data_IF_751107392604
#
_entry.id   IF_751107392604
#
_cell.length_a   1.000
_cell.length_b   1.000
_cell.length_c   1.000
_cell.angle_alpha   90.00
_cell.angle_beta   90.00
_cell.angle_gamma   90.00
#
_symmetry.space_group_name_H-M   'P 1'
#
loop_
_entity.id
_entity.type
_entity.pdbx_description
1 polymer ?
#
# COMPACT_ATOMS: atom_id res chain seq x y z
N UNK A 1 -6.53 -1.12 27.46
CA UNK A 1 -6.41 -1.19 25.74
C UNK A 1 -7.01 -2.27 26.24
N UNK A 2 -7.47 -2.92 24.80
CA UNK A 2 -7.85 -4.44 24.71
C UNK A 2 -6.89 -4.69 23.68
N UNK A 3 -5.66 -5.58 23.63
CA UNK A 3 -4.65 -5.87 22.80
C UNK A 3 -5.34 -6.14 21.41
N UNK A 4 -4.88 -5.59 20.47
CA UNK A 4 -5.20 -5.92 18.60
C UNK A 4 -4.04 -7.18 18.17
N UNK A 5 -5.13 -8.35 17.96
CA UNK A 5 -4.31 -9.19 17.52
C UNK A 5 -3.58 -9.29 16.49
N UNK A 6 -2.05 -9.48 16.01
CA UNK A 6 -1.80 -9.74 14.79
C UNK A 6 -2.07 -11.18 14.02
N UNK A 7 -3.15 -11.57 13.20
CA UNK A 7 -3.78 -12.47 12.75
C UNK A 7 -2.58 -13.37 11.92
N UNK A 8 -1.65 -12.77 10.88
CA UNK A 8 -0.55 -12.96 9.94
C UNK A 8 0.43 -11.62 9.75
N UNK A 9 1.62 -12.17 9.06
CA UNK A 9 2.07 -11.15 8.45
C UNK A 9 3.39 -11.87 7.68
N UNK A 10 3.57 -11.06 6.20
CA UNK A 10 4.02 -11.62 5.28
C UNK A 10 5.11 -10.12 4.77
N UNK A 11 6.51 -10.42 3.98
CA UNK A 11 6.70 -9.49 2.98
C UNK A 11 7.42 -10.35 1.66
N UNK A 12 7.56 -9.40 1.14
CA UNK A 12 8.52 -9.85 -0.21
C UNK A 12 10.26 -9.95 0.06
N UNK A 13 10.95 -10.44 -0.71
CA UNK A 13 12.37 -9.40 -0.63
C UNK A 13 12.75 -8.47 -1.12
N UNK A 14 13.41 -7.77 -0.78
CA UNK A 14 13.96 -6.34 -1.19
C UNK A 14 15.18 -6.43 -2.07
N UNK A 15 14.58 -6.09 -3.31
CA UNK A 15 15.53 -6.08 -4.33
C UNK A 15 15.84 -4.39 -4.47
N UNK A 16 17.21 -4.52 -5.07
CA UNK A 16 17.47 -2.39 -5.82
C UNK A 16 16.66 -2.51 -6.95
N UNK A 17 16.74 -1.33 -7.02
CA UNK A 17 16.46 -0.67 -8.08
C UNK A 17 17.25 -1.31 -9.40
N UNK A 18 16.26 -1.38 -9.92
CA UNK A 18 16.54 -2.09 -11.60
C UNK A 18 16.86 -3.77 -11.57
N UNK A 19 16.80 -4.50 -10.02
CA UNK A 19 16.94 -6.00 -9.72
C UNK A 19 15.75 -6.66 -10.12
N UNK A 20 15.37 -7.69 -9.61
CA UNK A 20 14.66 -8.89 -9.94
C UNK A 20 13.13 -8.30 -9.90
N UNK A 21 12.97 -7.69 -9.15
CA UNK A 21 11.47 -6.85 -9.14
C UNK A 21 11.19 -5.91 -9.85
N UNK A 22 12.51 -5.43 -10.70
CA UNK A 22 12.06 -3.70 -11.08
C UNK A 22 10.88 -3.75 -12.18
N UNK A 23 10.54 -4.83 -12.82
CA UNK A 23 9.30 -4.80 -13.79
C UNK A 23 7.91 -4.73 -12.97
N UNK A 24 7.59 -5.13 -11.41
CA UNK A 24 6.54 -5.41 -10.70
C UNK A 24 6.38 -3.69 -10.54
N UNK A 25 5.07 -3.63 -10.12
CA UNK A 25 4.33 -2.18 -9.15
C UNK A 25 4.09 -2.63 -8.18
N UNK A 26 3.77 -2.03 -6.98
CA UNK A 26 3.54 -1.85 -5.62
C UNK A 26 2.34 -2.95 -5.46
N UNK A 27 0.94 -3.18 -6.36
CA UNK A 27 0.16 -3.62 -5.98
C UNK A 27 0.38 -5.10 -6.43
N UNK A 28 1.28 -5.28 -7.99
CA UNK A 28 1.97 -6.82 -7.80
C UNK A 28 3.14 -7.41 -7.25
N UNK A 29 3.27 -6.89 -6.03
CA UNK A 29 4.07 -7.20 -5.31
C UNK A 29 3.16 -7.60 -4.58
N UNK A 30 2.18 -6.37 -3.87
CA UNK A 30 1.46 -6.71 -2.95
C UNK A 30 0.48 -7.43 -2.56
N UNK A 31 -0.46 -7.89 -3.76
CA UNK A 31 -1.22 -8.77 -4.23
C UNK A 31 -1.03 -10.29 -3.69
N UNK A 32 -0.17 -10.60 -3.75
CA UNK A 32 0.27 -12.04 -3.70
C UNK A 32 0.29 -12.82 -2.01
N UNK A 33 0.97 -11.44 -1.45
CA UNK A 33 0.62 -11.59 0.14
C UNK A 33 -0.54 -10.76 0.80
N UNK A 34 -1.59 -10.52 0.39
CA UNK A 34 -2.90 -10.37 1.01
C UNK A 34 -3.14 -11.87 0.56
N UNK A 35 -3.17 -12.42 -0.43
CA UNK A 35 -3.91 -13.62 -0.90
C UNK A 35 -3.38 -14.85 0.75
N UNK A 36 -1.90 -14.09 0.62
CA UNK A 36 -0.81 -15.47 1.43
C UNK A 36 -1.44 -15.34 3.13
N UNK A 37 -1.53 -14.10 3.36
CA UNK A 37 -1.84 -13.44 4.95
C UNK A 37 -3.59 -14.05 4.75
N UNK A 38 -4.26 -13.97 4.11
CA UNK A 38 -5.88 -14.55 4.37
C UNK A 38 -5.72 -16.05 4.10
N UNK A 39 -5.02 -16.72 3.81
CA UNK A 39 -4.77 -18.20 3.79
C UNK A 39 -4.06 -18.45 5.07
N UNK A 40 -3.20 -17.90 5.21
CA UNK A 40 -2.53 -18.36 6.71
C UNK A 40 -3.34 -18.01 8.31
N UNK A 41 -4.46 -16.91 7.58
CA UNK A 41 -5.09 -16.66 8.90
C UNK A 41 -6.21 -17.15 9.12
N UNK A 42 -6.45 -17.73 7.85
CA UNK A 42 -7.82 -18.67 7.67
C UNK A 42 -9.43 -18.16 7.07
N UNK A 43 -8.79 -16.99 6.74
CA UNK A 43 -10.05 -15.87 6.24
C UNK A 43 -10.36 -15.60 4.81
N UNK A 44 -11.65 -15.67 4.61
CA UNK A 44 -12.23 -15.12 3.30
C UNK A 44 -11.73 -13.97 2.87
N UNK A 45 -11.56 -13.77 1.59
CA UNK A 45 -11.14 -12.35 1.19
C UNK A 45 -12.57 -11.03 1.29
N UNK A 46 -13.67 -11.91 1.62
CA UNK A 46 -15.16 -11.16 2.33
C UNK A 46 -15.07 -10.71 3.66
N UNK A 47 -13.98 -11.35 4.56
CA UNK A 47 -13.72 -10.84 5.74
C UNK A 47 -13.24 -9.51 5.90
N UNK A 48 -12.61 -9.28 5.16
CA UNK A 48 -11.84 -7.90 4.91
C UNK A 48 -12.39 -6.90 5.19
N UNK A 49 -12.34 -5.87 6.01
CA UNK A 49 -13.31 -4.54 5.78
C UNK A 49 -12.90 -3.04 5.70
N UNK A 50 -11.30 -3.23 5.81
CA UNK A 50 -10.63 -1.75 5.24
C UNK A 50 -8.97 -2.63 4.72
N UNK A 51 -8.66 -2.07 3.99
CA UNK A 51 -7.28 -1.81 2.64
C UNK A 51 -6.31 -0.62 3.64
N UNK A 52 -4.77 -0.60 4.11
CA UNK A 52 -4.60 0.70 4.69
C UNK A 52 -2.89 0.35 4.33
N UNK A 53 -2.91 0.89 3.29
CA UNK A 53 -1.23 1.00 2.31
C UNK A 53 -0.52 2.09 2.46
N UNK A 54 0.61 2.28 3.14
CA UNK A 54 1.92 3.28 3.02
C UNK A 54 2.08 2.81 1.65
N UNK A 55 2.50 4.10 1.20
CA UNK A 55 3.27 4.26 -0.48
C UNK A 55 3.49 6.02 -0.44
N UNK A 56 4.77 5.99 -0.57
CA UNK A 56 5.40 7.40 -0.78
C UNK A 56 5.29 8.01 -2.20
N UNK A 57 5.98 7.29 -3.17
CA UNK A 57 6.62 7.12 -4.53
C UNK A 57 5.33 7.54 -5.86
N UNK A 58 3.66 6.79 -5.41
CA UNK A 58 2.85 6.88 -5.98
C UNK A 58 3.35 5.48 -6.86
N UNK A 59 1.92 5.67 -7.91
CA UNK A 59 1.95 4.35 -8.55
C UNK A 59 0.94 4.40 -9.20
N UNK A 60 0.75 5.37 -9.39
CA UNK A 60 -0.67 6.34 -10.34
C UNK A 60 -2.28 6.18 -10.06
N UNK A 61 -2.72 6.52 -10.29
CA UNK A 61 -4.33 6.06 -9.26
C UNK A 61 -4.05 6.24 -7.68
N UNK A 62 -4.89 5.38 -6.81
CA UNK A 62 -4.99 5.23 -5.55
C UNK A 62 -4.52 3.43 -5.13
N UNK A 63 -3.21 3.84 -4.98
CA UNK A 63 -2.24 2.49 -4.35
C UNK A 63 -3.16 1.67 -3.95
N UNK A 64 -3.67 1.57 -2.50
CA UNK A 64 -4.31 0.93 -1.43
C UNK A 64 -5.41 0.44 -2.32
N UNK A 65 -6.46 0.99 -3.37
CA UNK A 65 -7.81 0.65 -4.05
C UNK A 65 -7.19 -0.22 -5.16
N UNK A 66 -6.53 -0.11 -5.76
CA UNK A 66 -5.45 -0.91 -6.97
C UNK A 66 -5.42 -2.31 -6.76
N UNK A 67 -4.78 -2.11 -5.07
CA UNK A 67 -4.20 -3.25 -4.41
C UNK A 67 -5.27 -3.93 -3.65
N UNK A 68 -6.27 -3.77 -3.05
CA UNK A 68 -7.36 -4.19 -2.64
C UNK A 68 -8.39 -4.83 -4.05
N UNK A 69 -8.19 -4.55 -5.13
CA UNK A 69 -9.33 -5.13 -6.29
C UNK A 69 -8.30 -6.05 -6.80
N UNK A 70 -6.56 -5.86 -6.95
CA UNK A 70 -5.80 -6.74 -7.42
C UNK A 70 -5.96 -8.03 -6.43
N UNK A 71 -6.37 -8.00 -5.38
CA UNK A 71 -6.26 -8.95 -4.15
C UNK A 71 -8.03 -9.29 -4.21
N UNK A 72 -8.73 -9.58 -4.99
CA UNK A 72 -9.71 -10.20 -4.98
C UNK A 72 -11.22 -9.19 -4.51
N UNK A 73 -10.66 -8.22 -4.13
CA UNK A 73 -11.62 -7.32 -3.22
C UNK A 73 -12.55 -6.35 -4.44
N UNK A 74 -12.90 -6.13 -5.23
CA UNK A 74 -13.38 -5.43 -6.64
C UNK A 74 -14.86 -4.54 -5.30
N UNK A 75 -15.84 -4.82 -4.48
CA UNK A 75 -16.58 -4.65 -3.95
C UNK A 75 -16.40 -3.14 -3.36
N UNK A 76 -15.85 -3.74 -1.63
CA UNK A 76 -16.38 -2.50 -0.48
C UNK A 76 -15.32 -2.59 0.58
N UNK A 77 -14.09 -2.70 0.62
CA UNK A 77 -13.64 -2.44 1.74
C UNK A 77 -13.31 -0.88 1.23
N UNK A 78 -13.42 -0.12 2.13
CA UNK A 78 -12.61 1.47 2.20
C UNK A 78 -11.17 0.81 2.07
N UNK A 79 -10.61 1.95 1.05
CA UNK A 79 -8.63 1.33 1.10
C UNK A 79 -8.13 3.49 0.88
N UNK A 80 -7.32 3.19 1.75
CA UNK A 80 -6.30 4.49 2.63
C UNK A 80 -5.23 3.70 2.01
N UNK A 81 -4.61 5.15 1.50
CA UNK A 81 -3.29 5.20 0.81
C UNK A 81 -2.84 6.38 1.69
N UNK A 82 -1.44 5.98 2.61
CA UNK A 82 -0.90 7.05 3.13
C UNK A 82 0.52 7.21 2.75
N UNK A 83 0.77 8.54 2.78
CA UNK A 83 2.30 8.95 2.96
C UNK A 83 2.74 9.83 3.64
N UNK A 84 3.30 9.09 4.70
CA UNK A 84 4.57 9.51 5.42
C UNK A 84 5.54 9.33 5.03
N UNK A 85 6.21 9.62 4.08
CA UNK A 85 7.88 8.86 3.23
C UNK A 85 8.06 7.68 3.84
N UNK A 86 9.33 7.55 4.54
CA UNK A 86 9.54 6.07 4.59
C UNK A 86 9.25 5.93 6.22
N UNK A 87 8.01 6.24 6.82
CA UNK A 87 7.68 5.64 7.99
C UNK A 87 6.38 5.08 7.44
N UNK A 88 5.14 5.30 6.20
CA UNK A 88 4.29 5.45 5.92
C UNK A 88 3.62 3.62 5.92
N UNK A 89 4.48 2.95 6.02
CA UNK A 89 4.26 1.31 6.01
C UNK A 89 3.50 1.31 7.79
N UNK A 90 4.86 2.01 8.60
CA UNK A 90 4.48 2.12 10.19
C UNK A 90 3.39 2.62 10.08
N UNK A 91 2.63 3.99 9.99
CA UNK A 91 1.53 4.74 10.24
C UNK A 91 -0.06 3.88 9.46
N UNK A 92 0.65 3.22 8.18
CA UNK A 92 -0.23 2.31 7.63
C UNK A 92 -1.06 1.37 9.00
N UNK A 93 -0.01 1.13 9.71
CA UNK A 93 -0.28 -0.55 10.74
C UNK A 93 -0.90 0.43 11.92
N UNK A 94 -0.59 1.75 12.32
CA UNK A 94 -1.26 2.68 13.22
C UNK A 94 -2.48 2.89 12.90
N UNK A 95 -2.97 3.09 11.93
CA UNK A 95 -4.21 3.59 11.24
C UNK A 95 -5.22 2.53 11.37
N UNK A 96 -4.32 1.38 11.16
CA UNK A 96 -5.63 -0.33 11.67
C UNK A 96 -5.91 -0.19 12.55
N UNK A 97 -4.81 0.00 13.82
CA UNK A 97 -5.17 -0.25 15.30
C UNK A 97 -6.63 0.66 15.81
N UNK A 98 -6.02 2.17 14.93
CA UNK A 98 -7.36 2.98 14.99
C UNK A 98 -8.73 2.90 14.51
N UNK A 99 -8.80 1.85 13.53
CA UNK A 99 -9.80 1.72 12.85
C UNK A 99 -10.65 0.12 13.65
N UNK A 100 -9.48 -0.43 14.31
CA UNK A 100 -10.01 -1.98 14.83
C UNK A 100 -10.40 -1.15 16.81
N UNK A 101 -10.07 -0.20 17.02
CA UNK A 101 -10.46 0.16 18.28
C UNK A 101 -11.61 0.90 18.54
N UNK A 102 -11.59 2.02 17.37
CA UNK A 102 -12.83 2.67 17.15
C UNK A 102 -14.36 1.42 16.62
N UNK A 103 -14.36 0.58 16.60
CA UNK A 103 -15.17 -0.33 15.97
C UNK A 103 -15.83 -0.46 15.14
N UNK A 104 -14.36 0.57 13.99
CA UNK A 104 -14.93 0.79 12.35
C UNK A 104 -14.81 -0.26 11.67
N UNK A 105 -13.32 -1.21 11.97
CA UNK A 105 -13.49 -2.07 11.25
C UNK A 105 -13.27 -3.88 12.27
N UNK A 106 -13.20 -4.74 11.62
CA UNK A 106 -12.75 -6.14 12.42
C UNK A 106 -11.64 -6.85 11.74
N UNK A 107 -11.20 -6.60 10.75
CA UNK A 107 -10.47 -7.45 9.79
C UNK A 107 -9.74 -6.16 9.02
N UNK A 108 -8.43 -5.66 9.28
CA UNK A 108 -7.98 -4.73 8.80
C UNK A 108 -6.58 -5.35 7.48
N UNK A 109 -5.96 -5.09 6.84
CA UNK A 109 -4.57 -5.38 6.09
C UNK A 109 -4.48 -4.29 6.42
N UNK A 110 -2.82 -3.73 6.78
CA UNK A 110 -2.24 -2.94 6.75
C UNK A 110 -0.50 -3.18 6.40
N UNK A 111 0.14 -2.03 5.66
CA UNK A 111 1.22 -2.26 5.57
C UNK A 111 1.84 -1.27 4.71
N UNK A 112 2.89 -1.33 3.81
CA UNK A 112 3.73 -0.31 3.14
C UNK A 112 4.42 -1.11 1.67
N UNK A 113 3.79 -0.70 0.42
CA UNK A 113 4.37 -1.32 -0.76
C UNK A 113 5.04 -0.18 -1.84
N UNK A 114 6.14 -0.48 -1.70
CA UNK A 114 7.05 0.71 -2.93
C UNK A 114 7.98 -0.44 -3.79
N UNK A 115 7.80 0.57 -5.48
CA UNK A 115 8.57 -0.05 -6.37
C UNK A 115 9.10 1.09 -6.95
N UNK A 116 10.07 1.35 -6.66
CA UNK A 116 11.50 1.98 -7.25
C UNK A 116 11.71 2.63 -8.32
N UNK A 117 11.65 1.43 -9.03
CA UNK A 117 11.96 1.08 -10.56
C UNK A 117 10.74 1.28 -11.68
N UNK A 118 9.74 1.52 -11.05
CA UNK A 118 8.45 1.76 -11.55
C UNK A 118 7.57 3.38 -11.21
N UNK A 119 8.75 3.95 -9.88
CA UNK A 119 8.11 5.42 -9.87
C UNK A 119 7.69 6.16 -11.15
N UNK A 120 6.74 6.95 -11.22
CA UNK A 120 6.05 7.63 -11.76
C UNK A 120 7.16 9.17 -12.00
N UNK A 121 7.32 9.72 -13.23
CA UNK A 121 7.73 10.64 -12.73
C UNK A 121 7.38 11.66 -13.01
N UNK A 122 7.22 12.46 -12.19
CA UNK A 122 6.81 13.70 -11.40
C UNK A 122 7.38 15.06 -12.24
N UNK A 123 6.47 16.08 -12.95
CA UNK A 123 6.20 17.37 -13.58
C UNK A 123 5.49 18.24 -13.24
N UNK A 124 6.73 19.16 -12.79
CA UNK A 124 5.73 20.40 -11.92
C UNK A 124 5.21 21.15 -13.02
N UNK A 125 4.14 21.65 -12.79
CA UNK A 125 3.51 22.15 -13.90
C UNK A 125 3.84 23.83 -14.11
N UNK A 126 4.08 24.42 -15.02
CA UNK A 126 4.93 25.45 -15.40
C UNK A 126 3.90 26.83 -14.94
N UNK A 127 4.97 27.96 -13.71
CA UNK A 127 4.57 28.68 -13.23
C UNK A 127 3.86 29.88 -14.24
N UNK A 128 4.70 29.81 -15.22
CA UNK A 128 4.98 30.74 -16.30
C UNK A 128 5.15 30.14 -17.47
N UNK A 129 5.39 30.87 -19.14
CA UNK A 129 5.44 30.40 -20.01
C UNK A 129 6.77 29.77 -20.18
N UNK A 130 7.29 28.53 -20.04
CA UNK A 130 8.50 27.76 -20.32
C UNK A 130 8.82 26.66 -19.50
N UNK A 131 9.34 25.43 -20.31
CA UNK A 131 9.62 24.13 -19.61
C UNK A 131 10.00 23.76 -18.24
N UNK A 132 8.28 23.15 -17.92
CA UNK A 132 8.47 22.80 -16.69
C UNK A 132 9.69 21.84 -16.09
N UNK A 133 10.43 22.46 -15.06
CA UNK A 133 11.55 21.67 -14.91
C UNK A 133 11.00 20.33 -14.13
N UNK A 134 11.95 18.87 -14.22
CA UNK A 134 12.23 17.80 -13.59
C UNK A 134 11.90 18.06 -12.54
N UNK A 135 10.64 17.22 -11.29
CA UNK A 135 10.98 17.68 -9.88
C UNK A 135 12.46 16.67 -9.75
N UNK A 136 13.42 17.15 -9.18
CA UNK A 136 14.68 16.33 -8.60
C UNK A 136 13.39 14.44 -8.44
N UNK A 137 13.96 13.55 -8.60
CA UNK A 137 13.76 12.00 -8.12
C UNK A 137 14.16 11.94 -6.78
N UNK A 138 13.03 11.07 -5.85
CA UNK A 138 13.73 11.10 -4.62
C UNK A 138 14.57 10.74 -3.90
N UNK A 139 15.44 11.15 -3.34
CA UNK A 139 16.50 11.23 -2.67
C UNK A 139 17.30 9.60 -2.24
#
# INVERSE_FOLDING_TARGET
>A
MNAMPILAWARTPVAPVGGALAACRPHELAAPLVARLLADAGLPASAVDAVVLGNALGAGGHPARVLARAAGRPGRPPAITLDSQCCAGLDAITHACGLLALGQAQVVIAGGAEAWSRAPLRLHRPTQAGPAPLAPGPP
#
